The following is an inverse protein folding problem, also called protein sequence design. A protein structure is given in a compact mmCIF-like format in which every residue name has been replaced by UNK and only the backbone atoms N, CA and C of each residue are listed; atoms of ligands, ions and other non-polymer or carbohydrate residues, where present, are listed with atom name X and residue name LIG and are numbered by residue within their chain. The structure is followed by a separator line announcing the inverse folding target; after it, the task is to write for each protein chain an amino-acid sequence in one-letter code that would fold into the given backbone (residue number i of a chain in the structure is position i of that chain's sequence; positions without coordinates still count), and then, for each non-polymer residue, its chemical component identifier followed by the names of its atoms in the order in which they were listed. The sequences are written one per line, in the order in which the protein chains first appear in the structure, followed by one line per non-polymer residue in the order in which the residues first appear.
data_IF_405795066772
#
_entry.id   IF_405795066772
#
_cell.length_a   1.000
_cell.length_b   1.000
_cell.length_c   1.000
_cell.angle_alpha   90.00
_cell.angle_beta   90.00
_cell.angle_gamma   90.00
#
_symmetry.space_group_name_H-M   'P 1'
#
loop_
_entity.id
_entity.type
_entity.pdbx_description
1 polymer ?
#
# COMPACT_ATOMS: atom_id res chain seq x y z
N UNK A 1 17.01 -8.08 -10.88
CA UNK A 1 16.40 -7.71 -12.06
C UNK A 1 17.42 -7.86 -13.18
N UNK A 2 17.11 -7.39 -14.86
CA UNK A 2 18.25 -7.12 -15.44
C UNK A 2 18.81 -6.09 -15.06
N UNK A 3 20.29 -5.74 -15.66
CA UNK A 3 21.04 -4.33 -15.45
C UNK A 3 20.36 -3.78 -16.26
N UNK A 4 20.49 -2.43 -16.51
CA UNK A 4 20.31 -1.09 -16.92
C UNK A 4 20.92 -1.36 -18.45
N UNK A 5 22.08 -2.00 -18.52
CA UNK A 5 22.48 -1.87 -20.24
C UNK A 5 21.91 -3.49 -20.89
N UNK A 6 21.60 -4.35 -20.39
CA UNK A 6 20.81 -5.31 -20.96
C UNK A 6 19.36 -5.13 -20.96
N UNK A 7 18.95 -4.33 -20.30
CA UNK A 7 17.53 -3.57 -20.10
C UNK A 7 17.02 -3.00 -21.69
N UNK A 8 18.18 -1.86 -21.67
CA UNK A 8 18.09 -1.01 -22.88
C UNK A 8 18.56 -1.70 -24.30
N UNK A 9 19.53 -2.64 -24.20
CA UNK A 9 19.74 -3.57 -25.49
C UNK A 9 18.52 -4.22 -25.95
N UNK A 10 17.92 -4.73 -24.65
CA UNK A 10 16.75 -5.73 -25.18
C UNK A 10 15.39 -5.18 -25.50
N UNK A 11 15.40 -3.82 -25.09
CA UNK A 11 13.74 -2.89 -25.43
C UNK A 11 14.41 -1.66 -26.36
N UNK A 12 15.95 -1.80 -27.02
CA UNK A 12 16.61 -1.32 -28.14
C UNK A 12 15.94 0.56 -27.81
N UNK A 13 16.03 0.59 -26.70
CA UNK A 13 16.30 2.16 -25.81
C UNK A 13 17.71 3.11 -25.41
N UNK A 14 17.82 4.22 -25.33
CA UNK A 14 19.06 4.56 -24.79
C UNK A 14 19.00 3.98 -23.50
N UNK A 15 20.35 4.07 -23.14
CA UNK A 15 20.88 3.69 -22.16
C UNK A 15 20.27 4.82 -20.33
N UNK A 16 20.09 5.96 -21.29
CA UNK A 16 19.43 7.12 -20.45
C UNK A 16 18.20 6.94 -19.99
N UNK A 17 17.35 6.62 -20.73
CA UNK A 17 15.95 5.99 -20.73
C UNK A 17 15.93 5.08 -19.36
N UNK A 18 16.75 3.93 -19.92
CA UNK A 18 16.29 2.64 -19.06
C UNK A 18 16.50 3.36 -17.66
N UNK A 19 18.03 4.08 -17.44
CA UNK A 19 18.36 4.59 -16.34
C UNK A 19 17.38 5.10 -15.84
N UNK A 20 16.71 6.46 -16.19
CA UNK A 20 15.83 6.97 -15.58
C UNK A 20 14.21 6.78 -14.71
N UNK A 21 14.00 5.06 -15.94
CA UNK A 21 12.91 4.48 -15.37
C UNK A 21 13.48 3.49 -14.30
N UNK A 22 14.59 2.93 -13.85
CA UNK A 22 15.20 2.62 -12.34
C UNK A 22 15.27 3.50 -11.46
N UNK A 23 15.93 4.60 -11.93
CA UNK A 23 15.94 6.24 -10.75
C UNK A 23 14.74 6.50 -10.61
N UNK A 24 13.72 5.73 -11.39
CA UNK A 24 12.42 6.51 -10.83
C UNK A 24 11.19 5.79 -10.11
N UNK A 25 11.73 4.22 -10.48
CA UNK A 25 10.95 3.01 -9.76
C UNK A 25 11.83 2.86 -8.15
N UNK A 26 13.15 3.24 -8.10
CA UNK A 26 14.03 3.38 -7.06
C UNK A 26 13.32 4.46 -6.07
N UNK A 27 13.25 5.27 -6.40
CA UNK A 27 12.74 6.69 -6.14
C UNK A 27 10.89 6.50 -4.89
N UNK A 28 10.25 5.76 -6.40
CA UNK A 28 9.26 5.09 -6.22
C UNK A 28 9.35 4.25 -4.76
N UNK A 29 10.04 3.47 -4.55
CA UNK A 29 10.20 2.04 -3.71
C UNK A 29 9.71 0.69 -4.03
N UNK A 30 10.09 0.91 -5.66
CA UNK A 30 9.78 -0.46 -5.88
C UNK A 30 11.04 -1.50 -6.35
N UNK A 31 11.81 -0.82 -6.51
CA UNK A 31 13.54 -1.63 -6.72
C UNK A 31 14.39 -0.71 -5.65
N UNK A 32 15.13 -1.62 -5.30
CA UNK A 32 16.44 -0.93 -4.32
C UNK A 32 17.49 -1.42 -4.78
N UNK A 33 18.69 -0.44 -4.99
CA UNK A 33 19.90 -0.95 -5.52
C UNK A 33 20.85 -0.93 -4.42
N UNK A 34 21.47 -2.01 -4.54
CA UNK A 34 22.97 -2.50 -3.73
C UNK A 34 24.53 -2.45 -4.74
N UNK A 35 24.71 -1.57 -4.33
CA UNK A 35 26.15 -1.50 -5.04
C UNK A 35 26.94 -2.11 -5.01
N UNK A 36 27.40 -2.67 -6.35
CA UNK A 36 28.18 -3.85 -6.44
C UNK A 36 27.38 -5.28 -7.07
N UNK A 37 25.82 -5.26 -6.54
CA UNK A 37 25.46 -6.14 -6.63
C UNK A 37 23.84 -5.86 -7.44
N UNK A 38 23.44 -4.76 -7.49
CA UNK A 38 22.96 -4.12 -8.90
C UNK A 38 21.61 -3.97 -8.14
N UNK A 39 20.56 -3.85 -8.90
CA UNK A 39 19.01 -3.64 -8.53
C UNK A 39 18.29 -4.93 -8.27
N UNK A 40 17.78 -5.06 -7.14
CA UNK A 40 16.68 -5.95 -6.73
C UNK A 40 15.10 -5.19 -6.44
N UNK A 41 14.13 -6.35 -6.75
CA UNK A 41 12.50 -5.85 -6.63
C UNK A 41 12.47 -5.48 -4.94
N UNK A 42 11.97 -4.38 -4.65
CA UNK A 42 11.79 -4.11 -3.08
C UNK A 42 10.68 -5.38 -2.33
N UNK A 43 10.91 -5.93 -2.01
CA UNK A 43 9.66 -6.93 -1.12
C UNK A 43 8.50 -5.74 -0.83
N UNK A 44 7.92 -6.54 -1.51
CA UNK A 44 6.13 -5.29 -2.03
C UNK A 44 5.83 -4.52 -0.95
N UNK A 45 6.03 -3.19 -1.16
CA UNK A 45 5.72 -2.11 -0.28
C UNK A 45 4.25 -2.09 0.33
N UNK A 46 4.50 -2.72 1.68
CA UNK A 46 3.85 -3.56 2.78
C UNK A 46 3.10 -2.62 3.63
N UNK A 47 3.64 -1.09 3.08
CA UNK A 47 3.50 -0.02 3.92
C UNK A 47 1.97 1.07 3.06
N UNK A 48 2.65 0.55 1.65
CA UNK A 48 1.67 1.44 0.64
C UNK A 48 0.13 0.29 0.69
N UNK A 49 0.12 -0.73 0.90
CA UNK A 49 -0.38 -1.55 0.94
C UNK A 49 -1.48 -0.96 2.58
N UNK A 50 -0.94 -1.66 3.24
CA UNK A 50 -1.16 -1.06 4.63
C UNK A 50 -2.01 0.23 5.17
N UNK A 51 -1.54 1.19 4.11
CA UNK A 51 -1.82 2.71 3.74
C UNK A 51 -3.49 2.41 2.85
N UNK A 52 -3.71 2.02 2.17
CA UNK A 52 -4.78 1.80 1.44
C UNK A 52 -5.86 1.13 2.27
N UNK A 53 -5.10 -0.07 2.94
CA UNK A 53 -6.51 -0.79 3.85
C UNK A 53 -6.79 0.49 5.16
N UNK A 54 -6.30 1.12 5.65
CA UNK A 54 -6.00 1.59 6.46
C UNK A 54 -7.29 3.00 6.00
N UNK A 55 -6.80 4.07 5.03
CA UNK A 55 -8.39 4.71 4.30
C UNK A 55 -9.49 3.84 3.77
N UNK A 56 -9.52 3.10 3.90
CA UNK A 56 -10.54 2.08 3.24
C UNK A 56 -11.29 1.77 4.46
N UNK A 57 -10.44 1.62 5.63
CA UNK A 57 -11.26 1.42 7.17
C UNK A 57 -11.56 2.28 7.56
N UNK A 58 -11.09 3.92 7.63
CA UNK A 58 -11.56 4.93 8.10
C UNK A 58 -13.01 5.36 7.32
N UNK A 59 -13.00 5.50 5.61
CA UNK A 59 -14.28 5.10 5.28
C UNK A 59 -15.12 4.74 5.84
N UNK A 60 -15.24 3.20 6.12
CA UNK A 60 -15.70 2.24 6.36
C UNK A 60 -16.57 2.18 7.92
N UNK A 61 -15.49 2.86 8.64
CA UNK A 61 -15.69 3.37 10.06
C UNK A 61 -16.61 4.73 10.00
N UNK A 62 -16.47 5.56 9.57
CA UNK A 62 -17.01 7.13 9.10
C UNK A 62 -18.57 6.86 8.41
N UNK A 63 -18.39 6.04 7.42
CA UNK A 63 -20.04 5.61 7.47
C UNK A 63 -20.63 4.74 8.48
N UNK A 64 -20.17 4.15 8.99
CA UNK A 64 -20.49 3.17 10.25
C UNK A 64 -21.18 4.36 11.46
N UNK A 65 -19.75 5.14 11.86
CA UNK A 65 -20.58 6.22 12.83
C UNK A 65 -21.44 6.97 12.15
N UNK A 66 -21.50 7.72 11.31
CA UNK A 66 -23.27 8.10 10.26
C UNK A 66 -24.47 7.66 10.14
N UNK A 67 -24.37 6.36 10.17
CA UNK A 67 -25.40 5.61 9.96
C UNK A 67 -25.89 5.68 11.56
N UNK A 68 -24.83 4.96 12.78
CA UNK A 68 -25.31 5.10 14.18
C UNK A 68 -25.91 6.46 14.69
N UNK A 69 -25.32 7.74 14.05
CA UNK A 69 -26.11 8.60 14.30
C UNK A 69 -27.46 8.95 13.76
N UNK A 70 -27.47 8.47 12.64
CA UNK A 70 -28.98 8.31 12.09
C UNK A 70 -29.88 7.30 12.79
N UNK A 71 -29.59 6.44 13.28
CA UNK A 71 -30.23 5.47 13.94
C UNK A 71 -30.41 5.98 15.58
N UNK A 72 -29.71 7.32 16.12
CA UNK A 72 -29.69 7.83 17.58
C UNK A 72 -28.72 6.28 18.54
N UNK A 73 -28.32 5.76 17.26
CA UNK A 73 -27.53 4.83 18.47
C UNK A 73 -25.71 6.09 18.98
N UNK A 74 -25.52 5.68 20.42
CA UNK A 74 -24.59 6.48 20.90
C UNK A 74 -22.89 6.24 20.48
N UNK A 75 -22.52 6.84 20.59
CA UNK A 75 -20.91 6.74 20.41
C UNK A 75 -20.50 5.43 20.90
N UNK A 76 -20.59 5.15 22.89
CA UNK A 76 -20.36 3.67 23.73
C UNK A 76 -21.11 2.81 22.61
N UNK A 77 -21.94 2.89 22.35
CA UNK A 77 -23.05 1.89 21.76
C UNK A 77 -22.44 1.46 20.51
N UNK A 78 -22.11 2.03 19.64
CA UNK A 78 -21.62 1.60 18.81
C UNK A 78 -19.83 1.17 19.03
N UNK A 79 -19.60 1.26 20.05
CA UNK A 79 -18.04 0.79 20.63
C UNK A 79 -18.07 -0.20 21.14
N UNK A 80 -19.12 -0.46 21.62
CA UNK A 80 -19.38 -1.99 22.35
C UNK A 80 -20.10 -2.53 21.11
N UNK A 81 -20.33 -2.17 19.87
CA UNK A 81 -20.99 -3.53 18.96
C UNK A 81 -19.59 -3.28 18.17
N UNK A 82 -18.50 -2.40 17.84
CA UNK A 82 -17.45 -2.98 17.06
C UNK A 82 -16.50 -4.25 18.25
N UNK A 83 -16.83 -3.73 19.30
CA UNK A 83 -15.51 -4.81 20.18
C UNK A 83 -16.72 -5.90 20.32
N UNK A 84 -17.62 -6.29 20.45
CA UNK A 84 -18.52 -7.34 20.38
C UNK A 84 -17.87 -8.05 18.89
N UNK A 85 -18.04 -7.66 17.78
CA UNK A 85 -17.86 -8.11 16.64
C UNK A 85 -16.24 -8.98 15.99
N UNK A 86 -15.52 -7.46 17.07
CA UNK A 86 -13.86 -8.44 17.22
C UNK A 86 -13.64 -9.35 18.11
N UNK A 87 -14.27 -9.77 19.45
CA UNK A 87 -14.18 -10.19 20.35
C UNK A 87 -15.08 -11.91 20.24
N UNK A 88 -15.74 -11.86 18.76
CA UNK A 88 -16.84 -13.06 18.20
C UNK A 88 -17.88 -13.11 19.13
N UNK A 89 -18.04 -12.40 19.51
CA UNK A 89 -19.60 -12.88 20.37
C UNK A 89 -20.73 -12.57 19.84
N UNK A 90 -20.77 -12.41 18.56
CA UNK A 90 -21.78 -12.27 17.82
C UNK A 90 -21.95 -13.57 17.26
N UNK A 91 -22.43 -14.92 17.76
CA UNK A 91 -23.46 -15.77 17.79
C UNK A 91 -24.64 -16.00 18.11
#
# INVERSE_FOLDING_TARGET
MPSIRVLAKELKISMLTAKRAYDELEAEGFVNSVQGKGNFVAPQNREFLREAYLKKMEALLQEASDLAAMAGVDDEALLRMLSNMLEGRYE
#
